data_IF_311914269899
#
_entry.id   IF_311914269899
#
_cell.length_a   1.000
_cell.length_b   1.000
_cell.length_c   1.000
_cell.angle_alpha   90.00
_cell.angle_beta   90.00
_cell.angle_gamma   90.00
#
_symmetry.space_group_name_H-M   'P 1'
#
loop_
_entity.id
_entity.type
_entity.pdbx_description
1 polymer ?
#
# COMPACT_ATOMS: atom_id res chain seq x y z
N UNK A 1 1.64 16.80 -5.45
CA UNK A 1 2.40 15.27 -5.09
C UNK A 1 1.63 14.78 -4.14
N UNK A 2 1.78 13.55 -4.41
CA UNK A 2 1.22 12.79 -2.81
C UNK A 2 2.00 13.23 -1.62
N UNK A 3 3.37 13.39 -1.67
CA UNK A 3 4.02 13.17 -0.43
C UNK A 3 3.92 14.71 0.18
N UNK A 4 3.41 15.62 -0.51
CA UNK A 4 2.76 16.62 -0.15
C UNK A 4 1.29 16.99 0.65
N UNK A 5 0.47 16.06 1.07
CA UNK A 5 -0.25 15.57 2.07
C UNK A 5 -0.43 15.06 2.88
N UNK A 6 1.24 15.04 3.36
CA UNK A 6 1.88 14.59 4.71
C UNK A 6 2.24 15.62 5.52
N UNK A 7 2.41 15.42 6.54
CA UNK A 7 3.19 16.18 7.43
C UNK A 7 4.23 15.90 7.22
N UNK A 8 5.48 16.94 7.70
CA UNK A 8 7.14 16.91 7.93
C UNK A 8 7.77 15.65 8.19
N UNK A 9 7.49 15.35 8.88
CA UNK A 9 8.08 13.59 9.36
C UNK A 9 6.99 12.63 9.06
N UNK A 10 5.86 12.67 8.57
CA UNK A 10 4.81 11.82 8.33
C UNK A 10 5.51 10.45 7.68
N UNK A 11 4.64 9.58 7.26
CA UNK A 11 4.90 8.23 7.03
C UNK A 11 3.80 7.04 6.67
N UNK A 12 4.34 6.44 5.27
CA UNK A 12 3.39 5.44 4.86
C UNK A 12 4.23 4.15 4.68
N UNK A 13 3.70 3.44 4.83
CA UNK A 13 4.17 1.60 4.76
C UNK A 13 2.99 1.04 4.53
N UNK A 14 3.36 -0.35 4.09
CA UNK A 14 3.09 -1.70 4.01
C UNK A 14 2.96 -2.45 5.23
N UNK A 15 2.01 -2.51 6.29
CA UNK A 15 2.37 -3.24 7.59
C UNK A 15 2.08 -4.90 7.60
N UNK A 16 1.78 -5.44 6.05
CA UNK A 16 1.28 -7.06 5.82
C UNK A 16 2.38 -6.98 5.18
N UNK A 17 4.04 -7.28 5.32
CA UNK A 17 4.93 -7.89 4.36
C UNK A 17 5.04 -9.55 4.19
N UNK A 18 5.45 -9.98 3.42
CA UNK A 18 5.88 -11.69 3.20
C UNK A 18 6.93 -11.76 4.33
N UNK A 19 7.69 -10.98 5.08
CA UNK A 19 8.71 -11.25 5.97
C UNK A 19 7.86 -11.30 7.63
N UNK A 20 6.72 -10.38 7.82
CA UNK A 20 6.78 -10.18 8.90
C UNK A 20 6.11 -8.92 9.47
N UNK A 21 7.23 -7.87 8.79
CA UNK A 21 7.80 -6.57 9.16
C UNK A 21 7.87 -5.82 8.65
N UNK A 22 6.62 -4.65 8.69
CA UNK A 22 6.45 -3.87 8.53
C UNK A 22 7.07 -2.93 7.82
N UNK A 23 7.19 -2.71 6.51
CA UNK A 23 8.07 -2.14 5.33
C UNK A 23 7.68 -0.29 5.63
N UNK A 24 7.98 0.49 6.19
CA UNK A 24 7.42 2.19 6.38
C UNK A 24 8.71 3.39 6.16
N UNK A 25 8.22 3.85 5.57
CA UNK A 25 9.23 4.58 4.30
C UNK A 25 8.22 6.37 5.63
N UNK A 26 9.44 7.21 6.02
CA UNK A 26 9.21 8.33 6.77
C UNK A 26 9.74 9.35 6.37
N UNK A 27 9.49 10.48 6.34
CA UNK A 27 9.68 12.16 5.28
C UNK A 27 9.22 11.92 4.03
N UNK A 28 9.63 13.32 3.65
CA UNK A 28 9.06 13.43 2.12
C UNK A 28 9.76 13.06 1.14
N UNK A 29 11.16 13.34 1.74
CA UNK A 29 12.21 12.82 0.92
C UNK A 29 11.38 11.24 0.54
N UNK A 30 11.69 10.73 1.54
CA UNK A 30 11.40 9.11 1.83
C UNK A 30 10.04 8.40 0.45
N UNK A 31 8.63 9.26 0.80
CA UNK A 31 7.71 9.09 0.96
C UNK A 31 7.96 9.60 -1.09
N UNK A 32 8.43 10.73 -1.16
CA UNK A 32 8.51 11.16 -2.80
C UNK A 32 9.24 9.81 -4.00
N UNK A 33 10.86 9.30 -2.99
CA UNK A 33 10.49 8.13 -3.71
C UNK A 33 9.97 6.91 -3.90
N UNK A 34 9.21 7.13 -2.89
CA UNK A 34 8.39 5.71 -2.85
C UNK A 34 7.34 6.14 -4.09
N UNK A 35 6.75 6.80 -4.13
CA UNK A 35 5.51 7.41 -5.02
C UNK A 35 6.60 6.78 -6.44
N UNK A 36 7.50 7.52 -6.82
CA UNK A 36 8.41 7.13 -8.08
C UNK A 36 8.32 6.36 -8.66
N UNK A 37 8.92 5.05 -7.52
CA UNK A 37 9.18 3.86 -7.71
C UNK A 37 7.99 2.95 -7.97
N UNK A 38 6.74 3.30 -7.05
CA UNK A 38 5.27 2.79 -7.54
C UNK A 38 5.02 3.83 -8.60
N UNK A 39 5.05 4.65 -9.50
CA UNK A 39 4.13 4.78 -10.80
C UNK A 39 5.42 3.97 -11.75
N UNK A 40 6.84 3.79 -11.35
CA UNK A 40 7.62 2.99 -12.45
C UNK A 40 7.09 1.89 -12.35
N UNK A 41 7.06 0.88 -11.18
CA UNK A 41 6.56 -0.31 -11.02
C UNK A 41 5.21 -0.94 -11.13
N UNK A 42 3.71 -0.07 -11.25
CA UNK A 42 2.59 -0.31 -11.09
C UNK A 42 2.37 0.88 -12.22
N UNK A 43 2.15 1.18 -13.70
CA UNK A 43 2.40 2.23 -14.31
C UNK A 43 0.43 3.07 -14.30
N UNK A 44 -0.26 1.54 -14.16
CA UNK A 44 -1.69 1.34 -14.84
C UNK A 44 -2.53 1.05 -13.33
N UNK A 45 -2.28 1.67 -12.29
CA UNK A 45 -2.60 1.21 -11.21
C UNK A 45 -3.86 1.64 -10.65
N UNK A 46 -4.74 0.94 -10.45
CA UNK A 46 -6.21 1.15 -10.40
C UNK A 46 -6.84 1.14 -9.23
N UNK A 47 -7.15 2.13 -8.42
CA UNK A 47 -8.24 1.91 -6.44
C UNK A 47 -9.40 1.95 -7.28
N UNK A 48 -10.25 0.61 -7.07
CA UNK A 48 -11.56 0.66 -7.32
C UNK A 48 -12.44 0.48 -5.68
N UNK A 49 -13.89 0.21 -5.93
CA UNK A 49 -14.50 0.10 -4.70
C UNK A 49 -14.17 1.02 -2.81
N UNK A 50 -13.52 1.75 -3.45
CA UNK A 50 -13.40 2.90 -2.00
C UNK A 50 -14.56 3.17 -0.95
N UNK A 51 -14.21 2.42 0.32
CA UNK A 51 -15.28 2.92 0.90
C UNK A 51 -14.60 3.55 2.03
N UNK A 52 -15.20 4.67 2.75
CA UNK A 52 -14.41 5.47 3.91
C UNK A 52 -15.16 5.24 4.99
N UNK A 53 -14.34 4.44 6.39
CA UNK A 53 -15.30 4.14 7.54
C UNK A 53 -14.52 5.25 8.76
N UNK A 54 -15.13 5.93 9.24
CA UNK A 54 -14.74 7.10 10.24
C UNK A 54 -14.66 6.55 11.47
N UNK A 55 -13.80 7.21 12.63
CA UNK A 55 -14.05 6.41 13.99
C UNK A 55 -14.30 7.44 14.44
N UNK A 56 -14.35 7.18 16.32
CA UNK A 56 -14.89 8.21 17.00
C UNK A 56 -13.79 9.66 17.43
N UNK A 57 -12.63 9.19 16.84
CA UNK A 57 -11.63 9.85 16.72
C UNK A 57 -11.78 10.67 15.22
N UNK A 58 -11.85 12.00 15.01
CA UNK A 58 -11.98 12.58 13.63
C UNK A 58 -10.63 12.97 13.19
N UNK A 59 -9.47 12.52 13.44
CA UNK A 59 -8.37 12.67 12.78
C UNK A 59 -7.88 11.27 12.25
N UNK A 60 -8.96 10.18 12.37
CA UNK A 60 -8.57 8.56 12.27
C UNK A 60 -9.62 7.96 11.58
N UNK A 61 -9.50 7.51 10.50
CA UNK A 61 -10.31 7.43 9.51
C UNK A 61 -9.41 5.61 8.57
N UNK A 62 -10.53 4.63 8.24
CA UNK A 62 -9.89 3.84 7.54
C UNK A 62 -10.55 3.68 6.32
N UNK A 63 -9.93 3.11 4.82
CA UNK A 63 -10.10 3.83 3.88
C UNK A 63 -10.49 1.63 3.42
N UNK A 64 -11.60 1.12 2.90
CA UNK A 64 -11.39 -0.24 1.81
C UNK A 64 -11.40 -0.19 1.08
N UNK A 65 -10.49 -0.32 0.00
CA UNK A 65 -10.51 -0.99 -1.42
C UNK A 65 -9.89 -2.13 -2.02
N UNK A 66 -10.04 -1.54 -3.53
CA UNK A 66 -9.53 -2.72 -4.13
C UNK A 66 -8.27 -2.50 -4.98
N UNK A 67 -7.30 -3.14 -4.86
CA UNK A 67 -6.14 -2.32 -5.86
C UNK A 67 -5.85 -3.46 -7.30
N UNK A 68 -5.89 -2.96 -8.83
CA UNK A 68 -5.24 -3.91 -9.59
C UNK A 68 -4.44 -2.78 -10.92
N UNK A 69 -3.37 -3.63 -11.34
CA UNK A 69 -2.16 -2.88 -12.17
C UNK A 69 -1.45 -3.93 -12.33
N UNK A 70 -0.77 -3.68 -13.41
CA UNK A 70 0.53 -4.39 -14.01
C UNK A 70 1.74 -4.25 -12.77
N UNK A 71 2.61 -5.34 -13.22
CA UNK A 71 3.53 -5.42 -12.17
C UNK A 71 4.71 -5.53 -13.04
N UNK A 72 5.71 -4.16 -12.80
CA UNK A 72 6.67 -4.32 -13.54
C UNK A 72 8.32 -3.81 -12.61
N UNK A 73 8.20 -4.98 -11.45
CA UNK A 73 9.39 -4.56 -10.63
C UNK A 73 10.43 -5.43 -11.23
N UNK A 74 11.48 -4.69 -11.28
CA UNK A 74 12.83 -5.01 -11.67
C UNK A 74 13.32 -6.17 -10.89
N UNK A 75 13.96 -7.08 -11.94
CA UNK A 75 14.45 -8.55 -11.51
C UNK A 75 13.54 -9.69 -11.19
N UNK A 76 11.92 -9.56 -11.71
CA UNK A 76 10.81 -10.11 -11.63
C UNK A 76 10.29 -10.66 -12.96
N UNK A 77 9.75 -11.15 -13.64
CA UNK A 77 8.84 -11.31 -14.53
C UNK A 77 7.52 -10.41 -15.05
N UNK A 78 7.07 -9.41 -15.42
CA UNK A 78 6.30 -8.73 -15.58
C UNK A 78 5.08 -9.49 -15.38
N UNK A 79 3.88 -8.97 -14.85
CA UNK A 79 2.84 -9.89 -13.99
C UNK A 79 1.79 -8.90 -13.92
N UNK A 80 0.86 -9.18 -13.51
CA UNK A 80 -0.35 -8.46 -12.84
C UNK A 80 -0.91 -8.79 -11.57
N UNK A 81 -1.25 -7.86 -10.55
CA UNK A 81 -1.50 -7.66 -9.08
C UNK A 81 -2.86 -7.11 -9.30
N UNK A 82 -3.45 -8.29 -8.57
CA UNK A 82 -5.45 -7.51 -8.04
C UNK A 82 -4.91 -8.13 -6.41
N UNK A 83 -5.31 -7.41 -5.58
CA UNK A 83 -5.59 -7.56 -4.22
C UNK A 83 -6.37 -6.28 -3.89
N UNK A 84 -6.82 -6.68 -2.09
CA UNK A 84 -7.93 -6.49 -1.46
C UNK A 84 -6.94 -5.24 -0.19
N UNK A 85 -7.10 -3.75 0.02
CA UNK A 85 -6.93 -3.40 0.79
C UNK A 85 -7.53 -3.02 2.37
N UNK A 86 -6.98 -2.46 2.77
CA UNK A 86 -7.73 -1.93 3.95
C UNK A 86 -6.22 -0.39 4.29
N UNK A 87 -6.98 0.78 4.36
CA UNK A 87 -5.45 1.48 5.04
C UNK A 87 -5.99 2.66 5.92
N UNK A 88 -5.14 2.48 7.07
CA UNK A 88 -5.76 3.19 7.81
C UNK A 88 -5.08 5.04 8.07
N UNK A 89 -5.73 6.05 7.84
CA UNK A 89 -5.09 7.37 7.65
C UNK A 89 -5.42 7.86 9.12
N UNK A 90 -4.42 8.43 9.78
CA UNK A 90 -4.31 8.96 10.74
C UNK A 90 -3.78 10.74 10.37
N UNK A 91 -4.28 11.72 11.30
CA UNK A 91 -4.17 12.62 10.41
C UNK A 91 -3.71 14.07 11.59
N UNK A 92 -2.76 14.80 11.16
CA UNK A 92 -2.30 16.27 12.34
C UNK A 92 -2.44 17.02 10.87
N UNK A 93 -3.40 18.31 12.18
CA UNK A 93 -3.30 19.56 11.15
C UNK A 93 -4.26 19.35 9.66
N UNK A 94 -4.84 18.31 9.48
CA UNK A 94 -5.44 18.02 8.01
C UNK A 94 -4.48 18.00 7.17
N UNK A 95 -3.35 16.85 7.37
CA UNK A 95 -2.09 16.12 6.77
C UNK A 95 -2.33 14.56 7.35
N UNK A 96 -1.58 14.07 6.49
CA UNK A 96 -1.61 12.45 6.72
C UNK A 96 -0.17 12.81 7.74
N UNK A 97 -0.46 12.40 8.91
CA UNK A 97 0.63 11.72 9.70
C UNK A 97 1.04 10.10 9.85
N UNK A 98 0.19 9.26 9.77
CA UNK A 98 0.49 8.09 9.12
C UNK A 98 -0.26 7.24 8.60
N UNK A 99 -0.18 6.96 7.23
CA UNK A 99 -0.93 5.81 6.42
C UNK A 99 -0.28 4.36 6.22
N UNK A 100 -0.91 3.41 7.36
CA UNK A 100 -0.89 2.01 7.47
C UNK A 100 -1.61 1.38 6.18
N UNK A 101 -0.47 0.86 5.49
CA UNK A 101 -1.33 -0.27 4.31
C UNK A 101 -1.66 -1.59 4.68
N UNK A 102 -2.73 -1.99 4.62
CA UNK A 102 -2.67 -3.79 5.01
C UNK A 102 -3.16 -4.67 3.93
N UNK A 103 -2.68 -5.62 3.62
CA UNK A 103 -3.30 -6.47 1.64
C UNK A 103 -2.61 -7.74 2.54
N UNK A 104 -3.41 -8.31 1.08
CA UNK A 104 -2.22 -10.27 1.22
C UNK A 104 -1.28 -10.11 0.87
N UNK A 105 -0.09 -10.17 1.18
CA UNK A 105 1.20 -10.40 0.52
C UNK A 105 1.46 -11.53 -0.10
N UNK A 106 0.78 -12.60 -0.30
CA UNK A 106 0.71 -13.73 -0.82
C UNK A 106 0.20 -12.99 -2.47
N UNK A 107 -0.78 -12.00 -2.46
CA UNK A 107 -1.27 -11.86 -3.76
C UNK A 107 0.01 -11.16 -4.56
N UNK A 108 0.77 -10.54 -3.49
CA UNK A 108 1.91 -9.55 -4.07
C UNK A 108 3.00 -10.64 -5.05
N UNK A 109 3.03 -11.66 -3.91
CA UNK A 109 4.09 -12.87 -4.61
C UNK A 109 3.80 -13.03 -6.13
N UNK A 110 2.37 -13.27 -5.91
CA UNK A 110 1.89 -14.33 -7.67
C UNK A 110 2.31 -13.22 -8.32
N UNK A 111 1.70 -12.11 -7.77
CA UNK A 111 2.08 -10.83 -9.03
C UNK A 111 3.84 -10.49 -9.67
N UNK A 112 4.39 -11.20 -8.78
CA UNK A 112 6.23 -11.19 -9.02
C UNK A 112 6.72 -12.61 -9.55
N UNK A 113 5.55 -13.54 -10.25
CA UNK A 113 5.85 -14.87 -10.24
C UNK A 113 6.28 -15.93 -9.25
N UNK A 114 6.44 -15.15 -8.07
CA UNK A 114 7.27 -16.03 -7.51
C UNK A 114 6.04 -16.87 -6.16
N UNK A 115 6.54 -18.16 -6.25
CA UNK A 115 5.46 -19.62 -5.88
C UNK A 115 4.92 -19.93 -4.50
N UNK A 116 3.79 -19.58 -4.35
CA UNK A 116 3.35 -19.48 -3.29
C UNK A 116 2.36 -20.88 -2.91
N UNK A 117 2.83 -21.45 -1.69
CA UNK A 117 2.66 -22.60 -1.03
C UNK A 117 0.96 -22.29 -0.90
N UNK A 118 0.23 -23.92 -0.85
CA UNK A 118 -1.39 -23.65 -0.31
C UNK A 118 -1.07 -24.81 0.60
N UNK A 119 -1.93 -24.71 1.36
CA UNK A 119 -2.70 -25.09 2.61
C UNK A 119 -3.61 -26.11 2.33
N UNK A 120 -3.36 -27.25 2.88
CA UNK A 120 -4.35 -28.52 2.04
C UNK A 120 -5.88 -28.49 3.03
N UNK A 121 -6.89 -28.15 1.92
CA UNK A 121 -7.84 -28.05 2.69
C UNK A 121 -8.87 -29.09 2.23
N UNK A 122 -9.14 -30.17 2.49
CA UNK A 122 -10.11 -31.08 2.28
C UNK A 122 -11.35 -31.28 3.13
#
# INVERSE_FOLDING_TARGET
QRHSLFVEDGCAGNWTTESGEPLVFRGHESLRRLAEWLERCFPDWEWRNVRIFETEDPNHFWVECDGRGKALVPGYPQGYCENHYIHSFELENGRIKRNREFMNPMQKLRALGIAVPQIKRD
#
